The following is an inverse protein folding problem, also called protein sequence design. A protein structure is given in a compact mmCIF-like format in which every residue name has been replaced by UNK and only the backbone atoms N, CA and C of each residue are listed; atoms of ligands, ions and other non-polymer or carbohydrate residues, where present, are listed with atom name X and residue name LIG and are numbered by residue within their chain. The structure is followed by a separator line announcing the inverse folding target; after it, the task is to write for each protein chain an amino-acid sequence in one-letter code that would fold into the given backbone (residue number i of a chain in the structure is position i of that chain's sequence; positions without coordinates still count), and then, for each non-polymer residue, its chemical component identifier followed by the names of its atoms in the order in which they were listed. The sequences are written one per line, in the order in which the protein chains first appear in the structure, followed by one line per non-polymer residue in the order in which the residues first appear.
data_IF_103248499986
#
_entry.id   IF_103248499986
#
_cell.length_a   1.000
_cell.length_b   1.000
_cell.length_c   1.000
_cell.angle_alpha   90.00
_cell.angle_beta   90.00
_cell.angle_gamma   90.00
#
_symmetry.space_group_name_H-M   'P 1'
#
loop_
_entity.id
_entity.type
_entity.pdbx_description
1 polymer ?
#
# COMPACT_ATOMS: atom_id res chain seq x y z
N UNK A 1 -9.73 12.56 16.56
CA UNK A 1 -8.86 12.35 15.41
C UNK A 1 -8.18 13.83 14.98
N UNK A 2 -9.22 14.94 14.56
CA UNK A 2 -9.23 15.98 14.39
C UNK A 2 -7.62 17.13 15.18
N UNK A 3 -8.19 16.84 16.95
CA UNK A 3 -6.86 17.48 17.45
C UNK A 3 -5.81 17.06 17.38
N UNK A 4 -5.67 15.87 17.20
CA UNK A 4 -4.27 15.01 16.78
C UNK A 4 -3.63 15.76 15.56
N UNK A 5 -4.63 15.57 14.62
CA UNK A 5 -4.32 16.69 13.36
C UNK A 5 -3.51 17.53 13.36
N UNK A 6 -4.12 18.50 13.88
CA UNK A 6 -4.35 20.28 14.85
C UNK A 6 -2.67 19.97 15.32
N UNK A 7 -2.32 18.86 15.99
CA UNK A 7 -1.19 18.80 17.20
C UNK A 7 0.33 18.54 16.18
N UNK A 8 -0.11 17.63 15.34
CA UNK A 8 0.95 17.53 14.19
C UNK A 8 1.08 18.26 13.12
N UNK A 9 -0.04 19.34 12.67
CA UNK A 9 0.33 20.57 11.91
C UNK A 9 0.70 21.48 12.24
N UNK A 10 0.79 21.42 13.96
CA UNK A 10 1.39 22.95 14.37
C UNK A 10 2.90 22.56 14.69
N UNK A 11 3.56 21.26 14.65
CA UNK A 11 5.08 21.10 14.37
C UNK A 11 5.73 21.59 12.97
N UNK A 12 4.91 21.92 12.34
CA UNK A 12 5.26 22.15 11.28
C UNK A 12 6.37 21.17 10.17
N UNK A 13 6.60 20.11 10.67
CA UNK A 13 7.24 18.68 10.01
C UNK A 13 6.61 18.44 8.90
N UNK A 14 7.28 18.44 7.79
CA UNK A 14 6.41 17.98 6.37
C UNK A 14 5.65 16.80 6.52
N UNK A 15 6.54 15.67 7.18
CA UNK A 15 6.15 14.70 6.95
C UNK A 15 4.92 14.03 8.23
N UNK A 16 5.02 15.22 9.44
CA UNK A 16 3.63 15.73 10.23
C UNK A 16 2.55 16.33 9.73
N UNK A 17 2.77 17.01 8.90
CA UNK A 17 1.89 17.43 7.85
C UNK A 17 1.22 16.64 6.83
N UNK A 18 1.97 16.10 6.19
CA UNK A 18 1.29 14.82 5.34
C UNK A 18 0.11 14.07 6.37
N UNK A 19 0.86 13.35 7.66
CA UNK A 19 -0.24 12.79 8.57
C UNK A 19 -1.31 13.53 9.02
N UNK A 20 -1.25 14.48 9.09
CA UNK A 20 -2.03 15.63 9.71
C UNK A 20 -3.49 15.75 8.74
N UNK A 21 -3.11 16.03 7.02
CA UNK A 21 -3.46 15.98 6.24
C UNK A 21 -4.54 14.46 5.68
N UNK A 22 -4.28 13.54 6.22
CA UNK A 22 -4.48 12.24 6.50
C UNK A 22 -5.66 12.17 7.44
N UNK A 23 -5.22 12.48 9.05
CA UNK A 23 -6.34 12.23 10.25
C UNK A 23 -7.23 13.21 9.97
N UNK A 24 -7.55 14.69 8.94
CA UNK A 24 -8.68 15.52 8.98
C UNK A 24 -9.40 15.01 7.92
N UNK A 25 -8.60 14.47 6.65
CA UNK A 25 -9.60 14.33 5.90
C UNK A 25 -11.06 13.43 6.01
N UNK A 26 -11.01 12.02 6.62
CA UNK A 26 -12.17 11.76 6.57
C UNK A 26 -13.10 12.47 7.66
N UNK A 27 -13.13 13.30 8.61
CA UNK A 27 -14.08 14.24 9.36
C UNK A 27 -14.52 14.93 8.39
N UNK A 28 -13.36 15.97 8.27
CA UNK A 28 -13.49 16.56 7.02
C UNK A 28 -15.17 16.59 5.79
N UNK A 29 -14.65 14.81 4.97
CA UNK A 29 -15.79 14.18 4.42
C UNK A 29 -17.25 14.24 5.25
N UNK A 30 -16.67 13.86 6.47
CA UNK A 30 -18.71 13.34 6.88
C UNK A 30 -19.25 14.91 7.14
N UNK A 31 -18.43 16.01 7.24
CA UNK A 31 -19.04 16.63 7.59
C UNK A 31 -19.54 17.74 6.22
N UNK A 32 -19.08 17.17 5.07
CA UNK A 32 -19.76 18.09 4.14
C UNK A 32 -19.82 17.22 2.76
N UNK A 33 -21.59 16.50 3.07
CA UNK A 33 -21.87 16.07 1.93
C UNK A 33 -21.96 16.35 0.45
N UNK A 34 -21.83 17.75 0.85
CA UNK A 34 -21.67 18.71 -0.56
C UNK A 34 -20.14 19.25 -0.84
N UNK A 35 -19.88 19.62 -1.99
CA UNK A 35 -18.87 20.33 -2.81
C UNK A 35 -18.74 21.77 -2.11
N UNK A 36 -18.75 22.28 -1.00
CA UNK A 36 -18.16 23.12 0.02
C UNK A 36 -17.55 24.01 -0.73
N UNK A 37 -17.65 25.30 -1.06
CA UNK A 37 -16.51 26.64 -1.45
C UNK A 37 -15.38 26.88 -0.57
N UNK A 38 -15.28 26.75 0.77
CA UNK A 38 -14.39 26.19 2.00
C UNK A 38 -13.40 25.30 1.52
N UNK A 39 -12.13 25.61 1.46
CA UNK A 39 -10.42 24.82 1.45
C UNK A 39 -10.58 24.45 2.61
N UNK A 40 -10.65 22.59 2.16
CA UNK A 40 -10.76 21.61 3.05
C UNK A 40 -8.93 22.26 3.99
N UNK A 41 -8.85 21.71 5.37
CA UNK A 41 -7.61 21.70 6.27
C UNK A 41 -6.78 20.62 5.58
N UNK A 42 -7.34 19.74 5.48
CA UNK A 42 -6.11 18.28 4.48
C UNK A 42 -5.66 18.58 3.84
N UNK A 43 -6.56 19.52 2.68
CA UNK A 43 -5.70 20.24 1.33
C UNK A 43 -4.63 20.95 1.50
N UNK A 44 -5.30 22.03 2.50
CA UNK A 44 -3.75 22.95 3.37
C UNK A 44 -2.59 22.82 3.70
N UNK A 45 -2.95 21.34 4.40
CA UNK A 45 -1.75 21.09 5.42
C UNK A 45 -1.14 19.96 4.23
N UNK A 46 -1.84 19.00 3.58
CA UNK A 46 -0.92 18.18 2.48
C UNK A 46 -0.33 19.35 1.35
N UNK A 47 -0.26 20.63 1.19
CA UNK A 47 0.13 21.54 0.06
C UNK A 47 1.22 22.22 0.82
N UNK A 48 1.42 22.31 2.47
CA UNK A 48 2.72 22.63 2.94
C UNK A 48 3.62 21.63 3.05
N UNK A 49 2.93 20.45 3.48
CA UNK A 49 3.68 19.27 3.50
C UNK A 49 4.44 19.27 1.72
N UNK A 50 3.91 19.03 0.88
CA UNK A 50 4.56 19.10 -0.48
C UNK A 50 5.54 20.44 -0.44
N UNK A 51 5.03 21.67 -0.46
CA UNK A 51 6.12 22.84 -0.31
C UNK A 51 7.19 22.63 0.32
N UNK A 52 7.21 22.34 2.05
CA UNK A 52 8.42 22.50 2.22
C UNK A 52 9.21 20.53 2.54
N UNK A 53 8.82 19.86 2.32
CA UNK A 53 9.26 18.32 2.29
C UNK A 53 9.47 17.16 0.89
N UNK A 54 9.28 18.19 -0.04
CA UNK A 54 8.97 16.71 -1.12
C UNK A 54 10.94 16.53 -1.85
N UNK A 55 11.52 17.00 -0.60
CA UNK A 55 13.08 15.57 -0.36
C UNK A 55 12.56 14.68 -0.42
N UNK A 56 11.61 14.15 0.58
CA UNK A 56 11.35 13.32 1.12
C UNK A 56 10.03 12.42 0.12
N UNK A 57 11.17 10.97 -0.18
CA UNK A 57 10.22 10.21 -1.37
C UNK A 57 8.81 9.90 -1.05
N UNK A 58 8.05 9.49 0.55
CA UNK A 58 6.88 9.38 0.21
C UNK A 58 5.59 10.99 0.41
N UNK A 59 6.35 12.05 0.84
CA UNK A 59 6.11 13.41 0.01
C UNK A 59 5.78 13.59 -1.12
N UNK A 60 7.14 13.64 -2.02
CA UNK A 60 6.90 13.26 -3.57
C UNK A 60 5.73 12.62 -4.29
N UNK A 61 5.89 11.43 -3.73
CA UNK A 61 4.88 10.60 -4.60
C UNK A 61 3.34 10.95 -4.12
N UNK A 62 3.37 12.06 -2.97
CA UNK A 62 1.89 12.55 -2.41
C UNK A 62 1.89 13.47 -3.48
N UNK A 63 2.54 14.24 -3.87
CA UNK A 63 2.98 15.56 -4.79
C UNK A 63 2.35 14.66 -6.24
N UNK A 64 2.71 14.11 -6.51
CA UNK A 64 2.77 13.41 -7.97
C UNK A 64 1.29 12.87 -7.60
N UNK A 65 0.32 11.95 -7.19
CA UNK A 65 -0.84 11.72 -6.78
C UNK A 65 -2.17 12.96 -6.69
N UNK A 66 -1.24 13.93 -6.30
CA UNK A 66 -2.22 15.07 -6.05
C UNK A 66 -2.58 15.56 -7.45
N UNK A 67 -0.85 15.63 -8.30
CA UNK A 67 -0.96 16.27 -9.62
C UNK A 67 -2.25 15.64 -10.31
N UNK A 68 -1.77 14.04 -10.35
CA UNK A 68 -2.66 13.09 -11.10
C UNK A 68 -3.95 13.44 -10.98
N UNK A 69 -4.60 13.24 -9.45
CA UNK A 69 -6.38 13.80 -8.90
C UNK A 69 -6.68 15.02 -9.36
N UNK A 70 -5.85 16.25 -9.08
CA UNK A 70 -6.62 17.41 -8.42
C UNK A 70 -5.80 18.15 -9.73
N UNK A 71 -4.74 18.07 -10.88
CA UNK A 71 -4.88 18.88 -11.53
C UNK A 71 -3.32 20.12 -11.32
N UNK A 72 -3.27 19.62 -10.22
CA UNK A 72 -2.41 20.77 -9.63
C UNK A 72 -0.32 20.33 -9.86
N UNK A 73 0.11 20.35 -10.46
CA UNK A 73 1.13 19.85 -11.05
C UNK A 73 2.61 20.16 -11.03
N UNK A 74 2.49 21.98 -10.42
CA UNK A 74 4.02 22.57 -10.34
C UNK A 74 4.82 22.47 -9.02
N UNK A 75 5.37 20.95 -9.04
CA UNK A 75 6.00 20.13 -8.73
C UNK A 75 7.33 19.24 -8.90
N UNK A 76 8.14 20.11 -9.01
CA UNK A 76 9.44 19.91 -10.25
C UNK A 76 10.35 19.40 -9.26
N UNK A 77 10.43 19.81 -7.49
CA UNK A 77 10.91 19.04 -7.15
C UNK A 77 10.81 17.65 -6.68
N UNK A 78 9.32 17.35 -6.51
CA UNK A 78 9.03 16.12 -6.30
C UNK A 78 9.47 15.41 -7.46
N UNK A 79 8.98 15.67 -8.83
CA UNK A 79 9.87 14.79 -9.86
C UNK A 79 10.83 14.28 -10.32
N UNK A 80 11.65 15.40 -9.42
CA UNK A 80 13.02 15.22 -9.87
C UNK A 80 13.60 14.04 -8.27
N UNK A 81 13.30 14.36 -7.41
CA UNK A 81 13.40 13.43 -6.32
C UNK A 81 12.41 11.72 -6.54
N UNK A 82 11.31 11.58 -7.51
CA UNK A 82 11.45 10.62 -7.99
C UNK A 82 12.16 10.00 -8.79
N UNK A 83 12.68 10.83 -9.92
CA UNK A 83 13.52 10.35 -11.05
C UNK A 83 14.98 9.74 -10.62
N UNK A 84 15.35 10.36 -9.32
CA UNK A 84 17.00 10.47 -8.80
C UNK A 84 16.95 9.85 -7.63
N UNK A 85 16.55 9.96 -6.36
CA UNK A 85 16.34 9.13 -5.29
C UNK A 85 15.65 7.78 -5.40
N UNK A 86 14.48 7.78 -5.90
CA UNK A 86 13.83 6.56 -6.25
C UNK A 86 13.58 5.87 -8.06
N UNK A 87 14.58 6.37 -8.42
CA UNK A 87 14.73 5.78 -9.89
C UNK A 87 14.55 4.23 -10.03
N UNK A 88 14.98 3.67 -8.87
CA UNK A 88 14.91 1.84 -9.10
C UNK A 88 13.74 1.51 -8.55
N UNK A 89 12.88 2.02 -7.91
CA UNK A 89 11.72 1.65 -7.38
C UNK A 89 10.43 2.07 -8.37
N UNK A 90 10.06 0.34 -8.23
CA UNK A 90 8.78 0.73 -9.22
C UNK A 90 7.41 1.42 -9.22
N UNK A 91 7.40 1.70 -7.56
CA UNK A 91 6.02 2.48 -7.44
C UNK A 91 5.84 3.86 -8.14
N UNK A 92 7.19 4.29 -7.90
CA UNK A 92 7.56 5.73 -8.20
C UNK A 92 7.83 5.92 -9.57
N UNK A 93 8.38 5.05 -10.26
CA UNK A 93 7.94 5.22 -11.85
C UNK A 93 7.37 5.67 -12.44
N UNK A 94 5.88 4.00 -11.91
CA UNK A 94 4.62 3.87 -12.26
C UNK A 94 3.69 5.24 -12.19
N UNK A 95 4.32 6.01 -10.77
CA UNK A 95 3.22 7.31 -10.65
C UNK A 95 3.84 8.24 -11.73
N UNK A 96 5.45 8.12 -11.97
CA UNK A 96 5.63 9.54 -13.27
C UNK A 96 5.16 9.08 -14.44
N UNK A 97 4.89 7.61 -14.76
CA UNK A 97 4.45 7.07 -16.25
C UNK A 97 2.86 7.51 -16.14
N UNK A 98 2.30 7.38 -14.80
CA UNK A 98 0.85 8.23 -14.92
C UNK A 98 0.49 9.37 -15.36
N UNK A 99 1.41 10.03 -14.61
CA UNK A 99 1.84 11.79 -14.62
C UNK A 99 1.50 12.12 -16.09
N UNK A 100 2.94 11.38 -16.52
CA UNK A 100 3.19 11.88 -18.15
C UNK A 100 2.01 11.48 -18.74
N UNK A 101 1.14 10.18 -19.30
CA UNK A 101 0.09 10.15 -19.60
C UNK A 101 -0.98 11.24 -19.50
N UNK A 102 -1.45 11.51 -18.28
CA UNK A 102 -2.09 12.27 -17.91
C UNK A 102 -2.16 13.88 -18.43
N UNK A 103 -0.51 13.86 -18.60
CA UNK A 103 -0.17 15.26 -19.53
C UNK A 103 -0.11 14.98 -20.77
N UNK A 104 -0.43 13.78 -21.36
CA UNK A 104 -0.70 13.61 -22.84
C UNK A 104 1.47 13.70 -23.12
N UNK A 105 2.43 13.71 -22.33
CA UNK A 105 3.49 13.42 -22.69
C UNK A 105 4.19 12.03 -23.05
N UNK A 106 4.51 11.63 -24.02
CA UNK A 106 4.19 10.74 -24.38
C UNK A 106 5.79 9.71 -24.25
N UNK A 107 6.88 10.38 -24.52
CA UNK A 107 8.02 10.57 -24.62
C UNK A 107 8.47 10.25 -22.78
N UNK A 108 8.14 11.21 -21.85
CA UNK A 108 8.22 10.85 -20.73
C UNK A 108 7.74 9.40 -20.20
N UNK A 109 6.34 9.52 -20.48
CA UNK A 109 5.63 7.82 -20.20
C UNK A 109 6.13 7.13 -20.87
N UNK A 110 6.75 6.65 -22.21
CA UNK A 110 7.66 5.83 -22.48
C UNK A 110 8.73 5.65 -21.74
N UNK A 111 9.36 6.30 -21.42
CA UNK A 111 10.75 6.66 -20.47
C UNK A 111 10.59 5.96 -19.28
N UNK A 112 9.45 6.56 -18.55
CA UNK A 112 9.01 6.38 -17.16
C UNK A 112 8.53 4.92 -17.26
N UNK A 113 7.58 4.34 -17.92
CA UNK A 113 7.59 3.00 -18.32
C UNK A 113 8.54 1.82 -18.24
N UNK A 114 9.63 2.00 -19.07
CA UNK A 114 10.94 1.64 -19.37
C UNK A 114 11.67 1.86 -17.73
N UNK A 115 11.78 2.51 -17.35
CA UNK A 115 12.30 2.89 -15.57
C UNK A 115 11.65 1.47 -14.96
N UNK A 116 9.98 1.48 -14.64
CA UNK A 116 9.51 1.09 -13.99
C UNK A 116 9.43 -0.14 -13.75
N UNK A 117 10.04 -0.91 -15.80
CA UNK A 117 10.19 -2.21 -16.17
C UNK A 117 11.37 -2.79 -15.66
N UNK A 118 12.33 -1.66 -15.37
CA UNK A 118 13.62 -2.18 -14.77
C UNK A 118 14.22 -2.02 -13.88
N UNK A 119 12.87 -1.39 -12.89
CA UNK A 119 13.12 -1.38 -11.40
C UNK A 119 14.06 -2.50 -10.97
N UNK A 120 13.92 -2.36 -9.34
CA UNK A 120 14.88 -3.59 -8.89
C UNK A 120 14.18 -3.53 -7.20
N UNK A 121 13.27 -2.26 -6.88
CA UNK A 121 13.07 -2.34 -5.93
C UNK A 121 10.93 -2.18 -6.16
N UNK A 122 10.46 -2.69 -4.67
CA UNK A 122 9.32 -2.13 -4.73
C UNK A 122 8.61 -1.81 -3.70
N UNK A 123 8.44 -0.64 -3.31
CA UNK A 123 7.75 -0.32 -1.91
C UNK A 123 6.15 -0.65 -1.64
N UNK A 124 5.74 -1.14 -0.77
CA UNK A 124 5.01 -1.91 -0.08
C UNK A 124 4.17 -0.26 0.24
N UNK A 125 3.72 0.21 -0.53
CA UNK A 125 2.53 1.72 0.16
C UNK A 125 1.38 1.71 1.37
N UNK A 126 1.08 0.74 1.42
CA UNK A 126 0.41 -0.18 2.62
C UNK A 126 1.39 0.17 4.13
N UNK A 127 2.45 -0.53 4.02
CA UNK A 127 3.04 -0.94 5.15
C UNK A 127 3.70 0.45 5.04
N UNK A 128 4.29 1.56 4.76
CA UNK A 128 5.03 2.44 4.19
C UNK A 128 3.97 3.63 5.44
N UNK A 129 2.77 3.06 4.75
CA UNK A 129 1.73 4.24 5.56
C UNK A 129 1.70 3.89 7.10
N UNK A 130 1.25 2.32 7.10
CA UNK A 130 1.15 2.04 8.50
C UNK A 130 2.08 2.07 9.33
N UNK A 131 3.49 2.16 9.28
CA UNK A 131 4.46 2.86 9.94
C UNK A 131 4.50 3.97 10.42
N UNK A 132 3.88 5.19 9.29
CA UNK A 132 3.70 6.07 9.40
C UNK A 132 3.19 6.52 10.63
N UNK A 133 1.88 6.05 10.47
CA UNK A 133 0.65 6.31 10.85
C UNK A 133 0.71 5.88 12.37
N UNK A 134 1.32 4.53 11.97
CA UNK A 134 1.66 3.86 13.77
C UNK A 134 2.45 4.74 14.63
N UNK A 135 3.30 5.47 14.22
CA UNK A 135 4.46 6.05 15.07
C UNK A 135 3.91 7.54 15.34
N UNK A 136 3.20 8.22 14.20
CA UNK A 136 2.83 9.61 14.42
C UNK A 136 1.47 9.97 15.28
N UNK A 137 1.16 8.63 15.62
CA UNK A 137 -0.31 8.46 16.46
C UNK A 137 -0.63 8.14 17.66
N UNK A 138 0.58 7.47 18.26
CA UNK A 138 0.96 7.00 19.24
C UNK A 138 0.51 7.89 20.51
N UNK A 139 0.22 7.38 21.17
CA UNK A 139 -0.86 7.97 22.45
C UNK A 139 -2.24 9.25 22.17
N UNK A 140 -2.26 8.65 20.75
CA UNK A 140 -3.57 9.22 20.50
C UNK A 140 -4.82 8.59 21.29
N UNK A 141 -5.93 8.48 21.52
CA UNK A 141 -7.01 8.16 22.21
C UNK A 141 -8.00 8.42 21.19
N UNK A 142 -8.78 7.42 20.82
CA UNK A 142 -9.78 7.75 19.94
C UNK A 142 -10.73 7.59 20.64
N UNK A 143 -12.26 8.09 21.02
CA UNK A 143 -13.57 7.80 21.39
C UNK A 143 -14.29 6.94 21.37
N UNK A 144 -14.86 6.01 22.00
CA UNK A 144 -15.21 4.95 20.98
C UNK A 144 -16.22 4.93 21.76
N UNK A 145 -17.45 5.14 20.89
CA UNK A 145 -19.32 5.60 21.54
C UNK A 145 -19.87 4.37 21.85
N UNK A 146 -19.33 3.04 22.18
CA UNK A 146 -19.64 2.08 22.47
C UNK A 146 -19.96 1.30 24.01
N UNK A 147 -21.16 0.65 24.22
CA UNK A 147 -21.46 0.55 25.72
C UNK A 147 -20.86 -0.98 26.15
N UNK A 148 -20.32 -2.03 24.52
CA UNK A 148 -19.43 -3.04 24.67
C UNK A 148 -18.52 -2.24 24.79
N UNK A 149 -17.64 -3.55 25.79
CA UNK A 149 -16.17 -3.37 26.61
C UNK A 149 -15.63 -3.86 25.60
N UNK A 150 -15.08 -2.84 25.00
CA UNK A 150 -13.68 -2.74 24.21
C UNK A 150 -12.48 -1.77 25.36
N UNK A 151 -11.28 -2.68 26.00
CA UNK A 151 -10.84 -2.66 26.99
C UNK A 151 -9.61 -2.13 26.91
N UNK A 152 -9.30 -2.16 25.25
CA UNK A 152 -8.12 -1.55 24.75
C UNK A 152 -8.07 -0.47 24.25
N UNK A 153 -7.79 0.84 24.28
CA UNK A 153 -7.66 2.38 24.04
C UNK A 153 -6.88 2.48 22.34
N UNK A 154 -5.88 1.32 22.42
CA UNK A 154 -5.02 1.23 21.82
C UNK A 154 -5.34 0.70 20.65
N UNK A 155 -6.45 -0.59 20.38
CA UNK A 155 -6.95 -1.54 19.33
C UNK A 155 -7.78 -0.39 18.55
N UNK A 156 -8.18 0.39 19.41
CA UNK A 156 -9.01 1.59 18.38
C UNK A 156 -8.33 2.01 17.33
N UNK A 157 -7.19 2.51 18.19
CA UNK A 157 -6.04 3.39 17.57
C UNK A 157 -5.84 2.64 16.14
N UNK A 158 -5.16 1.35 16.34
CA UNK A 158 -4.57 0.48 15.53
C UNK A 158 -5.42 0.55 14.05
N UNK A 159 -6.67 0.13 15.10
CA UNK A 159 -8.25 0.08 13.71
C UNK A 159 -7.83 1.27 12.88
N UNK A 160 -7.88 2.01 13.28
CA UNK A 160 -7.72 3.42 12.43
C UNK A 160 -6.24 3.55 11.83
N UNK A 161 -5.54 3.05 12.05
CA UNK A 161 -4.01 3.53 11.56
C UNK A 161 -3.98 2.01 10.02
N UNK A 162 -4.78 1.14 10.54
CA UNK A 162 -5.10 0.43 9.41
C UNK A 162 -6.00 1.40 7.93
N UNK A 163 -7.44 1.09 8.68
CA UNK A 163 -8.41 2.01 7.62
C UNK A 163 -7.41 3.23 7.49
N UNK A 164 -6.85 3.92 7.49
CA UNK A 164 -5.97 5.36 6.80
C UNK A 164 -4.77 4.83 6.15
N UNK A 165 -4.06 3.70 6.32
CA UNK A 165 -2.90 2.97 5.16
C UNK A 165 -3.87 2.62 4.46
N UNK A 166 -5.13 2.20 4.50
CA UNK A 166 -5.31 1.69 3.34
C UNK A 166 -5.89 2.29 2.12
N UNK A 167 -5.88 3.37 2.50
CA UNK A 167 -6.68 4.49 1.24
C UNK A 167 -4.81 4.87 0.58
N UNK A 168 -3.94 4.79 0.89
CA UNK A 168 -2.73 4.78 0.28
C UNK A 168 -2.11 3.76 -0.37
N UNK A 169 -3.01 2.51 -0.08
CA UNK A 169 -2.51 1.26 -1.01
C UNK A 169 -3.40 1.22 -2.26
N UNK A 170 -2.60 1.05 -3.27
CA UNK A 170 -2.76 0.67 -4.84
C UNK A 170 -3.09 1.06 -6.14
N UNK A 171 -2.20 2.04 -6.52
CA UNK A 171 -2.73 2.79 -7.51
C UNK A 171 -1.23 2.41 -8.58
N UNK A 172 -1.11 1.07 -8.47
CA UNK A 172 0.22 0.82 -9.76
C UNK A 172 -0.23 -0.66 -9.75
N UNK A 173 -1.22 -1.41 -9.18
CA UNK A 173 -1.74 -2.32 -10.08
C UNK A 173 -2.53 -2.63 -11.22
N UNK A 174 -3.18 -1.46 -11.51
CA UNK A 174 -4.35 -1.58 -12.54
C UNK A 174 -3.36 -1.00 -13.61
N UNK A 175 -2.39 -0.18 -13.58
CA UNK A 175 -1.95 -0.25 -14.49
C UNK A 175 -0.96 -1.17 -14.71
N UNK A 176 -0.49 -1.62 -14.40
CA UNK A 176 0.38 -3.35 -14.30
C UNK A 176 -0.60 -4.15 -15.03
N UNK A 177 -1.36 -4.13 -14.83
CA UNK A 177 -2.29 -5.17 -15.45
C UNK A 177 -3.01 -4.51 -17.06
N UNK A 178 -2.66 -3.33 -16.68
CA UNK A 178 -3.21 -2.80 -18.61
C UNK A 178 -2.07 -2.99 -19.47
N UNK A 179 -0.75 -2.30 -19.08
CA UNK A 179 0.08 -2.39 -19.85
C UNK A 179 0.87 -3.83 -19.42
N UNK A 180 0.81 -4.75 -18.78
CA UNK A 180 1.38 -6.15 -19.30
C UNK A 180 -0.20 -7.19 -19.83
N UNK A 181 -0.44 -6.74 -20.25
CA UNK A 181 -1.95 -8.08 -20.85
C UNK A 181 -0.89 -9.62 -21.31
N UNK A 182 -1.47 -10.71 -20.76
CA UNK A 182 -1.25 -12.14 -21.62
C UNK A 182 -1.82 -12.34 -22.97
N UNK A 183 -1.83 -12.58 -24.21
CA UNK A 183 -0.25 -11.99 -24.43
C UNK A 183 0.41 -10.82 -24.83
N UNK A 184 1.87 -10.89 -24.80
CA UNK A 184 2.59 -9.56 -25.30
C UNK A 184 3.61 -10.30 -26.12
N UNK A 185 3.89 -9.12 -26.89
CA UNK A 185 5.15 -8.96 -27.59
C UNK A 185 6.59 -9.50 -26.56
N UNK A 186 7.68 -10.08 -27.46
CA UNK A 186 8.94 -10.19 -26.47
C UNK A 186 9.57 -9.69 -26.07
N UNK A 187 9.67 -8.39 -26.42
CA UNK A 187 10.69 -6.91 -26.22
C UNK A 187 9.85 -6.39 -24.68
N UNK A 188 8.48 -6.61 -24.24
CA UNK A 188 7.52 -5.63 -23.21
C UNK A 188 7.22 -7.32 -22.45
N UNK A 189 7.26 -8.58 -22.63
CA UNK A 189 7.44 -9.56 -22.29
C UNK A 189 8.62 -9.96 -20.70
N UNK A 190 9.90 -9.33 -21.39
CA UNK A 190 10.24 -9.13 -19.92
C UNK A 190 10.76 -8.50 -18.87
N UNK A 191 10.00 -6.99 -19.34
CA UNK A 191 9.76 -5.65 -18.58
C UNK A 191 8.46 -6.07 -17.68
N UNK A 192 7.40 -6.94 -18.19
CA UNK A 192 6.77 -7.51 -17.43
C UNK A 192 7.01 -8.26 -16.58
N UNK A 193 7.44 -9.39 -17.31
CA UNK A 193 8.37 -10.61 -15.93
C UNK A 193 9.12 -9.67 -14.72
N UNK A 194 9.67 -8.72 -14.85
CA UNK A 194 10.37 -7.98 -13.79
C UNK A 194 9.51 -7.34 -12.65
N UNK A 195 8.58 -6.36 -13.67
CA UNK A 195 7.57 -5.77 -12.72
C UNK A 195 6.76 -7.20 -11.48
N UNK A 196 6.27 -8.29 -12.24
CA UNK A 196 5.16 -9.12 -12.08
C UNK A 196 6.07 -10.09 -10.77
N UNK A 197 7.54 -9.97 -11.15
CA UNK A 197 8.29 -10.64 -10.23
C UNK A 197 8.69 -10.30 -8.72
N UNK A 198 8.97 -8.71 -8.53
CA UNK A 198 8.80 -7.79 -7.61
C UNK A 198 7.47 -7.54 -7.05
N UNK A 199 6.47 -7.84 -7.77
CA UNK A 199 5.21 -8.15 -7.06
C UNK A 199 5.61 -8.98 -5.94
N UNK A 200 5.08 -10.26 -6.89
CA UNK A 200 5.30 -11.62 -6.15
C UNK A 200 6.38 -12.12 -5.42
N UNK A 201 7.31 -10.88 -5.11
CA UNK A 201 7.71 -10.73 -3.77
C UNK A 201 7.85 -10.21 -3.13
N UNK A 202 6.67 -8.99 -2.79
CA UNK A 202 6.66 -8.34 -1.96
C UNK A 202 5.65 -9.00 -0.99
N UNK A 203 5.41 -8.38 0.06
CA UNK A 203 5.26 -8.70 1.34
C UNK A 203 3.19 -7.96 1.78
N UNK A 204 2.87 -7.21 0.60
CA UNK A 204 1.53 -6.46 0.19
C UNK A 204 0.73 -7.86 -0.34
N UNK A 205 -0.49 -8.57 0.29
CA UNK A 205 -0.86 -9.74 -0.18
C UNK A 205 -1.41 -9.61 -1.55
N UNK A 206 -2.14 -8.77 -2.05
CA UNK A 206 -2.56 -8.50 -3.12
C UNK A 206 -1.76 -8.00 -4.43
N UNK A 207 -0.42 -7.82 -4.12
CA UNK A 207 1.33 -7.70 -5.08
C UNK A 207 1.34 -8.94 -5.47
N UNK A 208 2.13 -9.59 -4.22
CA UNK A 208 2.01 -11.18 -4.04
C UNK A 208 1.62 -12.07 -4.54
N UNK A 209 -0.08 -12.15 -4.25
CA UNK A 209 -1.31 -13.08 -5.04
C UNK A 209 -0.83 -12.28 -6.83
N UNK A 210 -1.70 -11.34 -7.00
CA UNK A 210 -1.27 -10.60 -8.25
C UNK A 210 -0.23 -11.12 -9.14
N UNK A 211 1.17 -10.97 -9.08
CA UNK A 211 2.20 -11.36 -9.38
C UNK A 211 2.60 -13.02 -9.74
N UNK A 212 2.44 -13.67 -8.20
CA UNK A 212 2.70 -14.94 -8.66
C UNK A 212 1.66 -15.89 -9.50
N UNK A 213 0.43 -15.74 -9.42
CA UNK A 213 -0.52 -15.64 -10.47
C UNK A 213 -0.29 -15.15 -12.18
N UNK A 214 0.02 -14.39 -12.56
CA UNK A 214 0.25 -13.15 -13.63
C UNK A 214 1.91 -14.31 -14.05
N UNK A 215 3.00 -14.31 -13.59
CA UNK A 215 4.39 -15.08 -13.78
C UNK A 215 3.86 -16.85 -14.19
N UNK A 216 2.83 -17.10 -13.62
CA UNK A 216 2.49 -18.34 -14.10
C UNK A 216 2.20 -18.46 -15.96
N UNK A 217 1.39 -17.55 -16.07
CA UNK A 217 0.62 -17.19 -17.42
C UNK A 217 2.11 -16.55 -18.89
N UNK A 218 3.14 -16.30 -17.44
CA UNK A 218 3.99 -15.63 -18.06
C UNK A 218 5.71 -16.85 -18.24
N UNK A 219 5.23 -17.59 -17.72
CA UNK A 219 6.80 -19.01 -17.80
C UNK A 219 6.56 -19.30 -19.15
N UNK A 220 8.18 -19.28 -19.41
CA UNK A 220 9.22 -19.82 -19.93
C UNK A 220 9.06 -20.82 -20.74
N UNK A 221 9.02 -21.97 -19.41
CA UNK A 221 8.69 -23.76 -19.37
C UNK A 221 8.34 -24.09 -18.47
N UNK A 222 8.18 -25.34 -18.48
CA UNK A 222 7.66 -25.97 -17.42
C UNK A 222 7.88 -25.57 -15.87
N UNK A 223 9.46 -25.83 -15.82
CA UNK A 223 9.93 -25.83 -14.13
C UNK A 223 9.44 -24.27 -13.99
N UNK A 224 9.54 -23.39 -14.57
CA UNK A 224 9.11 -22.14 -14.19
C UNK A 224 7.49 -21.88 -14.20
N UNK A 225 6.99 -23.07 -15.00
CA UNK A 225 5.40 -22.75 -14.56
C UNK A 225 4.97 -23.37 -12.73
N UNK A 226 5.89 -24.24 -12.99
CA UNK A 226 5.86 -25.38 -11.47
C UNK A 226 5.80 -24.52 -10.59
N UNK A 227 7.23 -24.02 -10.64
CA UNK A 227 7.81 -22.90 -9.19
C UNK A 227 6.69 -21.55 -8.49
N UNK A 228 6.28 -21.29 -9.86
CA UNK A 228 5.38 -19.64 -9.98
C UNK A 228 3.97 -21.12 -9.43
N UNK A 229 3.44 -21.72 -9.71
CA UNK A 229 2.47 -22.74 -9.17
C UNK A 229 2.71 -22.68 -7.68
N UNK A 230 3.93 -23.00 -7.13
CA UNK A 230 4.26 -23.58 -6.04
C UNK A 230 3.73 -22.20 -4.96
N UNK A 231 4.75 -21.36 -5.59
CA UNK A 231 4.66 -20.39 -5.24
C UNK A 231 2.56 -19.37 -4.93
N UNK A 232 2.19 -19.32 -5.90
CA UNK A 232 0.60 -18.81 -5.77
C UNK A 232 0.23 -19.98 -4.71
N UNK A 233 0.53 -21.27 -5.10
CA UNK A 233 -0.22 -22.44 -3.49
C UNK A 233 -0.06 -21.78 -1.83
N UNK A 234 1.31 -21.48 -1.89
CA UNK A 234 1.96 -21.11 -0.99
C UNK A 234 1.65 -19.45 0.13
N UNK A 235 1.36 -18.74 -1.04
CA UNK A 235 0.67 -17.52 -0.82
C UNK A 235 -1.00 -17.32 -0.47
N UNK A 236 -1.82 -18.37 -1.12
CA UNK A 236 -3.17 -18.67 -1.06
C UNK A 236 -3.44 -19.41 0.35
N UNK A 237 -2.36 -20.36 0.77
CA UNK A 237 -2.42 -21.16 1.79
C UNK A 237 -2.02 -20.22 3.23
N UNK A 238 -1.14 -19.53 3.30
CA UNK A 238 -0.81 -18.27 4.15
C UNK A 238 -1.89 -17.36 4.79
N UNK A 239 -2.61 -17.42 3.51
CA UNK A 239 -3.47 -15.99 3.58
C UNK A 239 -4.75 -16.60 3.84
N UNK A 240 -5.57 -17.66 3.57
CA UNK A 240 -6.31 -18.94 3.84
C UNK A 240 -6.30 -19.25 5.37
N UNK A 241 -5.73 -19.64 5.42
CA UNK A 241 -5.33 -19.86 6.77
C UNK A 241 -5.18 -18.79 8.08
N UNK A 242 -4.58 -17.63 7.98
CA UNK A 242 -4.85 -17.02 8.51
C UNK A 242 -6.00 -15.92 8.79
N UNK A 243 -6.33 -16.02 7.71
CA UNK A 243 -8.11 -15.17 7.21
C UNK A 243 -8.93 -15.93 8.07
N UNK A 244 -8.81 -17.44 7.99
CA UNK A 244 -9.39 -18.31 8.94
C UNK A 244 -9.49 -18.12 10.43
N UNK A 245 -8.18 -17.84 11.13
CA UNK A 245 -8.09 -17.50 12.47
C UNK A 245 -8.39 -16.33 12.82
N UNK A 246 -8.25 -15.12 12.36
CA UNK A 246 -8.69 -13.75 12.21
C UNK A 246 -10.20 -13.76 12.17
N UNK A 247 -10.63 -14.60 11.11
CA UNK A 247 -12.47 -14.63 11.34
C UNK A 247 -12.84 -15.26 12.35
N UNK A 248 -12.94 -16.60 12.82
CA UNK A 248 -12.89 -16.92 14.58
C UNK A 248 -12.96 -16.22 15.56
N UNK A 249 -11.70 -15.35 15.36
CA UNK A 249 -11.39 -14.00 17.06
C UNK A 249 -12.34 -13.38 16.94
N UNK A 250 -13.87 -12.82 15.63
CA UNK A 250 -14.56 -12.30 15.82
C UNK A 250 -16.03 -12.76 16.31
N UNK A 251 -15.86 -13.89 16.83
CA UNK A 251 -16.63 -14.85 17.35
C UNK A 251 -16.52 -14.97 18.86
N UNK A 252 -15.65 -14.18 19.27
CA UNK A 252 -15.32 -14.08 20.75
C UNK A 252 -13.87 -14.98 21.15
N UNK A 253 -13.41 -15.08 20.35
CA UNK A 253 -11.82 -15.47 20.36
C UNK A 253 -11.20 -14.18 21.20
N UNK A 254 -10.01 -14.43 21.98
CA UNK A 254 -9.02 -13.42 22.85
C UNK A 254 -8.44 -12.56 22.13
N UNK A 255 -8.64 -11.19 22.51
CA UNK A 255 -8.81 -9.51 21.90
C UNK A 255 -6.78 -9.39 21.72
N UNK A 256 -6.39 -10.16 22.57
CA UNK A 256 -4.57 -10.30 22.49
C UNK A 256 -4.24 -10.60 20.74
N UNK A 257 -4.40 -11.52 20.53
CA UNK A 257 -4.17 -12.45 18.72
C UNK A 257 -4.20 -11.09 17.94
N UNK A 258 -6.03 -10.17 18.03
CA UNK A 258 -5.34 -8.89 16.66
C UNK A 258 -4.74 -7.95 17.28
N UNK A 259 -4.42 -7.33 18.28
CA UNK A 259 -3.23 -6.22 18.62
C UNK A 259 -2.22 -6.53 18.02
N UNK A 260 -1.60 -7.79 18.14
CA UNK A 260 -0.47 -8.50 18.03
C UNK A 260 -0.74 -8.69 16.74
N UNK A 261 -1.12 -9.24 16.12
CA UNK A 261 -1.48 -9.06 14.68
C UNK A 261 -1.27 -7.90 13.52
N UNK A 262 -1.87 -6.64 14.58
CA UNK A 262 -1.66 -5.59 14.04
C UNK A 262 -0.12 -4.74 14.69
N UNK A 263 0.23 -5.30 15.29
CA UNK A 263 1.49 -4.91 15.48
C UNK A 263 2.38 -5.65 14.26
N UNK A 264 2.40 -7.02 13.51
CA UNK A 264 2.91 -7.54 13.10
C UNK A 264 2.68 -6.97 12.14
N UNK A 265 2.00 -6.29 11.46
CA UNK A 265 1.71 -5.85 9.67
C UNK A 265 3.47 -4.52 9.80
N UNK A 266 3.00 -4.10 10.90
CA UNK A 266 3.78 -2.92 10.80
C UNK A 266 5.38 -3.06 10.82
N UNK A 267 5.70 -4.22 10.92
CA UNK A 267 7.39 -4.41 11.13
C UNK A 267 7.03 -5.30 9.51
N UNK A 268 6.76 -6.23 9.60
CA UNK A 268 6.25 -7.35 8.53
C UNK A 268 5.57 -7.22 7.07
N UNK A 269 4.41 -6.32 6.98
CA UNK A 269 3.89 -6.02 5.66
C UNK A 269 2.58 -7.36 6.24
N UNK A 270 1.74 -7.65 5.49
CA UNK A 270 0.61 -8.49 5.50
C UNK A 270 1.42 -9.48 5.51
N UNK A 271 1.65 -10.16 4.55
CA UNK A 271 2.31 -11.41 4.28
C UNK A 271 3.49 -12.20 5.57
N UNK A 272 3.73 -10.86 6.10
CA UNK A 272 5.09 -11.16 7.10
C UNK A 272 4.02 -11.51 8.46
N UNK A 273 3.29 -10.97 8.58
CA UNK A 273 2.41 -10.84 9.79
C UNK A 273 1.47 -12.06 9.73
N UNK A 274 0.87 -12.85 8.90
CA UNK A 274 -0.08 -13.91 8.49
C UNK A 274 0.58 -14.67 8.56
N UNK A 275 2.73 -14.95 8.52
CA UNK A 275 3.33 -16.04 8.45
C UNK A 275 3.11 -16.19 10.16
N UNK A 276 3.69 -14.86 10.78
CA UNK A 276 3.48 -15.00 12.45
C UNK A 276 2.21 -15.63 13.10
N UNK A 277 1.67 -14.85 12.24
CA UNK A 277 0.19 -15.85 12.96
C UNK A 277 -0.03 -17.05 12.77
N UNK A 278 0.35 -17.33 11.65
CA UNK A 278 0.40 -19.09 11.84
C UNK A 278 1.15 -19.65 12.51
N UNK A 279 2.43 -19.16 12.74
CA UNK A 279 3.47 -19.75 13.84
C UNK A 279 3.33 -19.87 15.31
N UNK A 280 2.32 -18.46 15.21
CA UNK A 280 1.92 -18.60 16.81
C UNK A 280 1.19 -19.57 17.10
N UNK A 281 0.33 -20.26 16.42
CA UNK A 281 -1.11 -20.95 15.99
C UNK A 281 -0.63 -22.89 15.43
N UNK A 282 0.99 -22.89 15.84
CA UNK A 282 1.42 -24.18 15.10
C UNK A 282 1.32 -24.74 13.74
N UNK A 283 1.08 -23.93 13.08
CA UNK A 283 0.10 -23.92 11.57
C UNK A 283 1.62 -23.47 10.31
N UNK A 284 2.15 -24.55 9.71
CA UNK A 284 3.02 -24.54 9.09
C UNK A 284 2.64 -23.67 7.64
N UNK A 285 3.69 -22.62 7.57
CA UNK A 285 3.30 -21.38 6.53
C UNK A 285 3.76 -22.36 5.36
N UNK A 286 3.79 -23.43 5.11
CA UNK A 286 3.84 -24.29 3.56
C UNK A 286 2.53 -24.97 3.43
N UNK A 287 1.77 -25.08 2.31
CA UNK A 287 0.70 -26.18 2.28
C UNK A 287 1.03 -27.65 2.23
N UNK A 288 0.38 -28.64 2.67
CA UNK A 288 0.32 -30.18 2.32
C UNK A 288 0.78 -30.23 0.77
N UNK A 289 1.47 -31.40 0.36
CA UNK A 289 1.67 -31.53 -0.91
C UNK A 289 0.24 -31.78 -1.43
N UNK A 290 -0.67 -32.27 -1.31
CA UNK A 290 -1.82 -32.69 -1.64
C UNK A 290 -3.04 -31.16 -1.91
N UNK A 291 -2.91 -30.21 -0.99
CA UNK A 291 -3.66 -29.15 -0.96
C UNK A 291 -3.87 -28.71 -2.08
N UNK A 292 -4.50 -27.59 -2.66
CA UNK A 292 -5.01 -27.22 -3.46
C UNK A 292 -6.02 -26.03 -3.02
N UNK A 293 -5.75 -24.49 -3.76
CA UNK A 293 -6.49 -23.50 -3.27
C UNK A 293 -7.76 -23.69 -3.87
N UNK A 294 -8.68 -23.54 -3.03
CA UNK A 294 -9.83 -23.50 -3.90
C UNK A 294 -9.90 -22.99 -5.27
N UNK A 295 -11.20 -22.80 -5.84
CA UNK A 295 -11.34 -22.21 -6.84
C UNK A 295 -11.67 -20.69 -7.12
N UNK A 296 -10.70 -19.81 -6.00
CA UNK A 296 -11.12 -18.57 -5.67
C UNK A 296 -10.97 -17.70 -7.33
N UNK A 297 -11.78 -16.66 -7.82
CA UNK A 297 -11.92 -16.12 -8.93
C UNK A 297 -10.90 -15.43 -9.12
#
# INVERSE_FOLDING_TARGET
MLQKAQELAASGQPLALLVASRLALPTELSAQPHPSSVPRQSDAWLEQAIREGSEQPVIARAAVSRCISAGQCDIPLAIRILKTQEADEAIAQLLLWRMAVALGDTEEASLAWTRATQATRFVDEYAEGLDMLDRMTRGMRIPVHSTAVQTDPEQARLIMVYALASAFSMTALGEVQQQCPAPVDATRSEGCRNLLTLLAGSNALLASSYGSARMQVYARDATEREYWQQRRREVAWISGQALGLLSHQADGGTVAEMQQYLRWNVVSGELGAMRQLLAANDIPPTPPLNWQPEKVL
#
